data_IF_662767822327
#
_entry.id   IF_662767822327
#
_cell.length_a   1.000
_cell.length_b   1.000
_cell.length_c   1.000
_cell.angle_alpha   90.00
_cell.angle_beta   90.00
_cell.angle_gamma   90.00
#
_symmetry.space_group_name_H-M   'P 1'
#
loop_
_entity.id
_entity.type
_entity.pdbx_description
1 polymer ?
#
# COMPACT_ATOMS: atom_id res chain seq x y z
N UNK A 1 86.67 50.24 10.19
CA UNK A 1 86.50 51.70 11.14
C UNK A 1 84.53 51.98 11.29
N UNK A 2 84.32 51.75 12.48
CA UNK A 2 83.36 52.25 13.28
C UNK A 2 81.58 51.68 11.99
N UNK A 3 81.12 50.67 13.16
CA UNK A 3 80.25 51.04 13.60
C UNK A 3 78.72 50.98 12.90
N UNK A 4 77.41 50.57 13.14
CA UNK A 4 76.74 50.18 14.80
C UNK A 4 76.02 49.13 14.44
N UNK A 5 75.45 48.46 15.38
CA UNK A 5 74.08 48.33 15.83
C UNK A 5 72.16 49.07 15.37
N UNK A 6 71.84 48.35 14.86
CA UNK A 6 70.14 48.64 15.38
C UNK A 6 68.91 47.37 14.74
N UNK A 7 67.94 47.04 15.50
CA UNK A 7 67.61 46.23 15.69
C UNK A 7 66.46 46.18 14.80
N UNK A 8 65.53 45.06 13.78
CA UNK A 8 63.82 44.40 14.42
C UNK A 8 63.05 45.44 13.05
N UNK A 9 62.84 44.78 12.46
CA UNK A 9 61.24 44.64 12.26
C UNK A 9 60.34 42.79 11.67
N UNK A 10 59.49 42.86 12.42
CA UNK A 10 58.53 41.39 11.71
C UNK A 10 57.63 41.62 10.93
N UNK A 11 58.66 41.22 9.92
CA UNK A 11 56.87 40.65 8.42
C UNK A 11 56.34 39.58 8.56
N UNK A 12 55.40 40.21 9.79
CA UNK A 12 53.88 38.85 9.53
C UNK A 12 53.37 39.40 7.95
N UNK A 13 53.33 38.03 7.20
CA UNK A 13 52.85 37.89 5.94
C UNK A 13 50.93 37.92 6.60
N UNK A 14 50.23 38.64 6.25
CA UNK A 14 49.12 38.61 6.43
C UNK A 14 48.66 37.68 5.08
N UNK A 15 47.88 36.41 5.71
CA UNK A 15 47.06 35.72 5.32
C UNK A 15 45.43 36.24 4.99
N UNK A 16 45.36 36.69 4.02
CA UNK A 16 44.01 36.80 3.83
C UNK A 16 42.87 35.91 4.31
N UNK A 17 42.16 36.63 5.23
CA UNK A 17 40.70 35.61 5.19
C UNK A 17 39.66 35.36 4.18
N UNK A 18 39.92 33.82 4.25
CA UNK A 18 38.91 33.21 3.11
C UNK A 18 37.78 32.68 3.83
N UNK A 19 36.66 33.52 2.74
CA UNK A 19 34.81 33.66 2.82
C UNK A 19 34.42 32.31 3.11
N UNK A 20 33.26 32.53 3.87
CA UNK A 20 33.03 31.48 4.09
C UNK A 20 32.26 30.69 3.27
N UNK A 21 32.44 29.18 2.55
CA UNK A 21 32.17 28.75 1.53
C UNK A 21 30.74 28.80 1.81
N UNK A 22 29.73 29.05 1.04
CA UNK A 22 28.30 29.30 0.67
C UNK A 22 27.54 27.75 0.63
N UNK A 23 26.91 27.00 1.63
CA UNK A 23 26.55 25.53 1.73
C UNK A 23 26.18 25.24 0.16
N UNK A 24 26.41 25.70 -0.97
CA UNK A 24 26.31 25.12 -2.37
C UNK A 24 27.66 24.06 -2.96
N UNK A 25 28.37 25.22 -2.18
CA UNK A 25 30.37 25.15 -2.72
C UNK A 25 30.64 23.63 -2.12
N UNK A 26 30.71 23.72 -0.59
CA UNK A 26 30.72 22.93 0.37
C UNK A 26 30.10 21.38 0.09
N UNK A 27 28.86 21.41 -0.43
CA UNK A 27 28.11 19.93 -1.16
C UNK A 27 28.98 19.37 -2.46
N UNK A 28 29.62 20.73 -3.11
CA UNK A 28 30.28 20.36 -4.11
C UNK A 28 31.36 19.58 -4.29
N UNK A 29 32.55 20.31 -2.75
CA UNK A 29 33.68 19.81 -2.47
C UNK A 29 33.76 18.38 -1.54
N UNK A 30 32.41 17.75 -0.60
CA UNK A 30 32.56 17.02 -0.47
C UNK A 30 31.98 16.06 -1.64
N UNK A 31 31.70 15.61 -2.88
CA UNK A 31 31.27 15.05 -3.51
C UNK A 31 32.53 14.59 -4.27
N UNK A 32 33.45 15.41 -4.12
CA UNK A 32 34.46 15.57 -5.83
C UNK A 32 35.46 14.60 -4.52
N UNK A 33 35.87 14.78 -3.28
CA UNK A 33 36.54 14.05 -2.39
C UNK A 33 35.87 12.14 -2.40
N UNK A 34 34.52 11.84 -2.03
CA UNK A 34 34.22 10.86 -1.95
C UNK A 34 34.64 10.16 -3.63
N UNK A 35 34.63 11.08 -4.45
CA UNK A 35 34.41 10.01 -5.87
C UNK A 35 36.16 10.21 -5.83
N UNK A 36 37.17 10.48 -5.69
CA UNK A 36 38.39 10.14 -5.48
C UNK A 36 38.87 9.31 -4.75
N UNK A 37 38.33 8.89 -3.42
CA UNK A 37 38.21 7.69 -2.94
C UNK A 37 38.03 6.01 -3.10
N UNK A 38 36.78 6.28 -4.13
CA UNK A 38 36.36 5.24 -5.31
C UNK A 38 37.35 4.50 -5.94
N UNK A 39 37.81 5.21 -6.64
CA UNK A 39 38.96 4.84 -7.59
C UNK A 39 39.83 3.73 -7.41
N UNK A 40 40.80 3.96 -6.38
CA UNK A 40 41.42 3.45 -5.62
C UNK A 40 41.59 1.93 -5.35
N UNK A 41 40.75 0.94 -5.57
CA UNK A 41 40.74 -0.16 -5.59
C UNK A 41 40.55 -1.00 -6.24
N UNK A 42 42.06 -1.91 -6.82
CA UNK A 42 41.74 -3.02 -7.67
C UNK A 42 41.85 -4.14 -7.20
N UNK A 43 41.05 -5.31 -7.19
CA UNK A 43 41.62 -6.55 -6.71
C UNK A 43 42.19 -7.73 -7.35
N UNK A 44 43.02 -8.21 -6.81
CA UNK A 44 43.88 -9.80 -7.36
C UNK A 44 44.40 -10.58 -6.38
N UNK A 45 44.48 -11.59 -6.42
CA UNK A 45 43.70 -12.90 -5.54
C UNK A 45 44.68 -13.68 -4.92
N UNK A 46 43.50 -14.84 -3.65
CA UNK A 46 44.43 -16.49 -3.85
C UNK A 46 43.81 -16.86 -2.95
N UNK A 47 43.12 -18.13 -2.63
CA UNK A 47 42.93 -18.94 -1.54
C UNK A 47 43.45 -19.91 -1.21
N UNK A 48 42.98 -20.77 0.09
CA UNK A 48 41.83 -21.37 0.57
C UNK A 48 42.11 -22.28 2.37
N UNK A 49 41.72 -21.95 3.49
CA UNK A 49 41.62 -23.54 3.90
C UNK A 49 40.59 -23.12 5.41
N UNK A 50 39.66 -24.45 5.28
CA UNK A 50 39.22 -24.93 6.56
C UNK A 50 39.13 -24.73 7.65
N UNK A 51 37.59 -24.76 8.68
CA UNK A 51 37.11 -25.76 8.91
C UNK A 51 35.91 -25.87 9.45
N UNK A 52 34.73 -26.68 9.53
CA UNK A 52 34.08 -26.95 10.17
C UNK A 52 33.60 -26.87 11.72
N UNK A 53 32.56 -26.90 12.35
CA UNK A 53 31.17 -27.72 13.20
C UNK A 53 29.99 -27.39 13.50
N UNK A 54 29.40 -28.28 13.44
CA UNK A 54 27.83 -28.36 13.74
C UNK A 54 26.91 -28.67 14.61
N UNK A 55 25.98 -28.85 14.96
CA UNK A 55 25.05 -29.03 16.20
C UNK A 55 24.53 -28.09 17.37
N UNK A 56 23.12 -27.66 18.18
CA UNK A 56 21.95 -28.04 17.27
C UNK A 56 21.11 -28.53 19.18
N UNK A 57 19.82 -27.79 19.39
CA UNK A 57 19.18 -27.53 20.34
C UNK A 57 19.34 -27.08 21.31
N UNK A 58 18.27 -26.95 22.37
CA UNK A 58 16.48 -26.70 22.32
C UNK A 58 16.27 -25.95 23.24
N UNK A 59 14.39 -25.49 22.97
CA UNK A 59 13.57 -25.84 23.79
C UNK A 59 13.48 -24.46 24.88
N UNK A 60 12.56 -23.47 24.69
CA UNK A 60 10.49 -23.22 25.49
C UNK A 60 10.65 -22.43 26.78
N UNK A 61 9.15 -22.63 26.68
CA UNK A 61 8.25 -21.48 27.80
C UNK A 61 9.08 -19.84 28.02
N UNK A 62 8.18 -19.23 28.34
CA UNK A 62 6.52 -18.98 28.82
C UNK A 62 6.10 -17.36 28.28
N UNK A 63 5.31 -17.40 28.21
CA UNK A 63 3.89 -16.97 28.62
C UNK A 63 3.48 -15.87 29.67
N UNK A 64 2.69 -15.02 28.90
CA UNK A 64 1.67 -14.52 29.95
C UNK A 64 1.93 -13.08 30.91
N UNK A 65 1.75 -12.46 30.47
CA UNK A 65 0.80 -11.61 31.58
C UNK A 65 0.21 -9.95 30.57
N UNK A 66 -1.04 -9.74 29.90
CA UNK A 66 -1.67 -8.36 30.11
C UNK A 66 -2.54 -8.77 31.02
N UNK A 67 -2.80 -7.05 31.57
CA UNK A 67 -3.79 -6.37 32.65
C UNK A 67 -3.94 -6.45 33.97
N UNK A 68 -4.10 -5.24 34.54
CA UNK A 68 -4.84 -4.66 35.60
C UNK A 68 -4.57 -3.16 35.46
N UNK A 69 -5.51 -2.41 34.54
CA UNK A 69 -6.62 -1.53 35.25
C UNK A 69 -6.65 -0.54 36.56
N UNK A 70 -6.46 0.80 36.09
CA UNK A 70 -7.20 1.51 37.02
C UNK A 70 -6.74 2.52 38.42
N UNK A 71 -6.43 3.82 38.11
CA UNK A 71 -7.13 5.12 39.36
C UNK A 71 -6.91 5.22 40.34
N UNK A 72 -6.03 5.83 40.76
CA UNK A 72 -6.07 7.06 42.03
C UNK A 72 -5.02 8.12 41.84
N UNK A 73 -5.53 9.62 41.20
CA UNK A 73 -5.81 10.54 41.96
C UNK A 73 -5.87 11.12 43.03
N UNK A 74 -4.91 12.09 43.42
CA UNK A 74 -4.33 12.89 44.15
C UNK A 74 -4.43 12.89 46.01
N UNK A 75 -3.21 13.44 46.53
CA UNK A 75 -2.85 14.56 47.33
C UNK A 75 -2.07 15.38 47.07
N UNK A 76 -2.99 16.70 46.61
CA UNK A 76 -2.28 18.41 46.99
C UNK A 76 -1.98 18.30 48.24
N UNK A 77 -0.58 18.79 48.16
CA UNK A 77 -0.54 19.20 49.64
C UNK A 77 -0.28 20.91 49.51
N UNK A 78 -0.81 22.15 49.45
CA UNK A 78 -0.81 23.30 49.10
C UNK A 78 0.32 23.82 50.36
N UNK A 79 1.52 24.26 50.01
CA UNK A 79 2.07 24.87 50.46
C UNK A 79 1.62 26.46 50.37
N UNK A 80 1.42 26.70 51.76
CA UNK A 80 0.76 28.18 51.84
C UNK A 80 1.97 28.84 52.86
N UNK A 81 3.15 29.61 52.05
CA UNK A 81 3.83 30.14 52.91
C UNK A 81 2.91 31.55 53.39
N UNK A 82 2.57 31.77 54.86
CA UNK A 82 2.24 33.19 55.31
C UNK A 82 3.19 34.13 55.46
N UNK A 83 2.27 35.17 55.30
CA UNK A 83 2.83 36.68 55.56
C UNK A 83 4.64 37.38 55.44
N UNK A 84 4.59 38.56 54.54
CA UNK A 84 5.48 39.34 54.77
C UNK A 84 6.79 39.31 53.27
N UNK A 85 6.42 38.59 52.49
CA UNK A 85 7.52 38.97 51.33
C UNK A 85 7.19 40.02 49.78
N UNK A 86 7.37 40.65 49.43
CA UNK A 86 6.98 41.31 48.42
C UNK A 86 7.48 40.41 47.30
N UNK A 87 6.73 39.71 46.13
CA UNK A 87 6.82 39.08 45.49
C UNK A 87 7.59 39.36 44.39
N UNK A 88 8.89 39.28 44.14
CA UNK A 88 10.25 39.30 42.98
C UNK A 88 9.08 39.30 41.56
N UNK A 89 9.54 40.67 40.57
CA UNK A 89 9.47 41.17 39.35
C UNK A 89 9.00 40.03 38.72
N UNK A 90 10.33 38.80 38.42
CA UNK A 90 10.22 37.58 37.74
C UNK A 90 8.74 36.50 38.45
N UNK A 91 8.66 36.08 39.42
CA UNK A 91 7.46 35.83 40.32
C UNK A 91 6.20 36.07 39.17
N UNK A 92 5.84 37.26 39.14
CA UNK A 92 4.63 38.07 38.88
C UNK A 92 4.57 37.83 37.19
N UNK A 93 5.40 38.00 36.57
CA UNK A 93 5.50 37.82 35.26
C UNK A 93 5.50 35.93 34.67
N UNK A 94 5.83 35.10 35.38
CA UNK A 94 5.40 33.75 35.31
C UNK A 94 3.71 33.11 35.40
N UNK A 95 3.58 34.03 36.91
CA UNK A 95 2.06 33.64 36.66
C UNK A 95 1.45 34.82 35.97
N UNK A 96 1.38 36.13 35.53
CA UNK A 96 0.81 36.41 34.28
C UNK A 96 0.67 35.80 32.58
N UNK A 97 1.70 35.11 32.91
CA UNK A 97 2.18 34.31 31.31
C UNK A 97 1.22 33.00 31.57
N UNK A 98 1.30 32.10 32.74
CA UNK A 98 0.46 30.88 32.56
C UNK A 98 -1.45 31.45 32.96
N UNK A 99 -1.64 32.53 33.36
CA UNK A 99 -3.11 33.02 33.39
C UNK A 99 -3.42 33.36 31.80
N UNK A 100 -2.77 33.94 31.14
CA UNK A 100 -2.53 34.39 29.84
C UNK A 100 -3.01 32.93 28.93
N UNK A 101 -1.84 31.91 29.25
CA UNK A 101 -1.89 30.43 28.42
C UNK A 101 -3.09 29.86 28.80
N UNK A 102 -4.22 29.99 30.00
CA UNK A 102 -5.02 29.61 30.23
C UNK A 102 -6.58 30.39 29.75
N UNK A 103 -6.32 31.75 29.69
CA UNK A 103 -7.33 32.60 28.83
C UNK A 103 -7.45 32.18 27.35
N UNK A 104 -6.71 32.19 26.51
CA UNK A 104 -5.93 31.97 24.85
C UNK A 104 -7.05 30.68 25.09
N UNK A 105 -6.31 29.36 25.50
CA UNK A 105 -6.95 27.89 25.79
C UNK A 105 -8.11 27.77 25.75
N UNK A 106 -9.27 28.29 26.64
CA UNK A 106 -10.63 28.41 26.56
C UNK A 106 -11.43 29.37 25.15
N UNK A 107 -10.98 30.06 24.72
CA UNK A 107 -11.51 30.80 23.78
C UNK A 107 -10.88 29.82 22.43
N UNK A 108 -9.80 29.27 22.08
CA UNK A 108 -9.43 28.77 21.48
C UNK A 108 -10.34 26.91 21.47
N UNK A 109 -10.91 27.04 22.54
CA UNK A 109 -11.94 25.49 22.61
C UNK A 109 -13.61 25.67 22.50
N UNK A 110 -13.91 26.95 22.51
CA UNK A 110 -15.12 27.18 22.21
C UNK A 110 -15.39 28.11 21.01
N UNK A 111 -15.01 27.96 19.98
CA UNK A 111 -14.50 28.61 18.51
C UNK A 111 -14.76 27.41 17.77
N UNK A 112 -13.62 26.18 18.64
CA UNK A 112 -13.96 25.16 17.60
C UNK A 112 -14.97 24.13 18.01
N UNK A 113 -15.83 24.13 18.97
CA UNK A 113 -17.04 24.03 19.53
C UNK A 113 -18.34 24.73 18.71
N UNK A 114 -18.20 25.67 18.27
CA UNK A 114 -18.93 26.18 17.56
C UNK A 114 -18.99 26.18 16.02
N UNK A 115 -17.95 25.56 15.68
CA UNK A 115 -17.55 24.88 14.26
C UNK A 115 -18.08 23.17 14.16
N UNK A 116 -18.46 22.84 15.15
CA UNK A 116 -18.60 21.20 15.13
C UNK A 116 -20.28 21.27 14.59
N UNK A 117 -20.88 22.12 15.37
CA UNK A 117 -22.55 22.20 15.08
C UNK A 117 -23.00 22.78 14.23
N UNK A 118 -22.66 23.03 13.10
CA UNK A 118 -22.93 23.30 11.21
C UNK A 118 -22.07 22.09 10.51
N UNK A 119 -21.38 21.29 10.89
CA UNK A 119 -20.83 20.27 10.09
C UNK A 119 -21.08 18.79 10.05
N UNK A 120 -22.75 18.49 10.63
CA UNK A 120 -23.60 16.98 10.09
C UNK A 120 -24.29 16.97 9.16
N UNK A 121 -24.03 17.49 8.09
CA UNK A 121 -24.01 17.55 6.62
C UNK A 121 -23.68 17.17 5.65
N UNK A 122 -22.49 17.09 5.92
CA UNK A 122 -21.24 16.20 5.04
C UNK A 122 -20.28 15.08 5.59
N UNK A 123 -20.56 14.01 5.99
CA UNK A 123 -19.81 13.05 5.96
C UNK A 123 -19.26 12.71 4.53
N UNK A 124 -18.21 13.40 4.67
CA UNK A 124 -17.21 13.28 3.52
C UNK A 124 -17.15 11.98 2.86
N UNK A 125 -18.38 11.52 1.95
CA UNK A 125 -18.87 10.19 1.24
C UNK A 125 -17.35 9.46 0.82
N UNK A 126 -16.97 8.96 1.40
CA UNK A 126 -16.21 7.67 1.24
C UNK A 126 -15.99 6.97 -0.37
N UNK A 127 -16.06 7.89 -1.19
CA UNK A 127 -16.24 7.43 -2.61
C UNK A 127 -15.12 6.06 -2.46
N UNK A 128 -15.38 5.35 -3.30
CA UNK A 128 -14.87 4.26 -3.73
C UNK A 128 -14.98 3.91 -4.94
N UNK A 129 -13.49 3.98 -5.46
CA UNK A 129 -13.08 3.93 -7.02
C UNK A 129 -12.11 3.29 -7.22
N UNK A 130 -12.84 2.46 -8.32
CA UNK A 130 -11.98 1.15 -9.20
C UNK A 130 -11.72 1.56 -10.77
N UNK A 131 -10.56 1.22 -11.23
CA UNK A 131 -9.80 1.39 -12.56
C UNK A 131 -10.85 0.14 -12.87
N UNK A 132 -11.13 0.28 -14.43
CA UNK A 132 -11.71 -0.62 -15.61
C UNK A 132 -10.73 -0.55 -16.71
N UNK A 133 -9.97 -1.82 -17.04
CA UNK A 133 -9.03 -1.48 -18.09
C UNK A 133 -9.59 -2.90 -18.86
N UNK A 134 -8.85 -2.83 -20.32
CA UNK A 134 -9.05 -3.67 -21.41
C UNK A 134 -10.37 -3.35 -21.84
N UNK A 135 -10.98 -2.81 -21.77
CA UNK A 135 -12.47 -2.68 -22.13
C UNK A 135 -12.34 -2.49 -23.69
N UNK A 136 -13.07 -3.04 -24.65
CA UNK A 136 -13.73 -3.18 -25.78
C UNK A 136 -13.58 -1.61 -26.63
N UNK A 137 -12.72 -1.37 -27.46
CA UNK A 137 -12.82 -0.18 -28.10
C UNK A 137 -14.09 0.79 -28.53
N UNK A 138 -14.92 -0.42 -28.83
CA UNK A 138 -16.55 -0.17 -29.14
C UNK A 138 -17.82 -0.55 -28.01
N UNK A 139 -16.72 -0.49 -26.64
CA UNK A 139 -17.84 -0.43 -25.67
C UNK A 139 -18.42 1.15 -25.09
N UNK A 140 -19.84 0.95 -24.98
CA UNK A 140 -20.36 2.24 -24.94
C UNK A 140 -20.40 2.44 -22.91
N UNK A 141 -21.19 3.67 -23.03
CA UNK A 141 -21.30 3.87 -21.19
C UNK A 141 -22.47 2.90 -20.93
N UNK A 142 -23.55 2.82 -21.52
CA UNK A 142 -24.42 1.99 -21.03
C UNK A 142 -24.20 0.45 -20.96
N UNK A 143 -23.31 0.14 -21.70
CA UNK A 143 -22.74 -1.36 -22.35
C UNK A 143 -21.92 -1.48 -20.49
N UNK A 144 -20.75 -0.56 -20.34
CA UNK A 144 -20.66 -0.70 -19.13
C UNK A 144 -21.44 -0.72 -17.87
N UNK A 145 -22.42 0.10 -17.74
CA UNK A 145 -23.37 0.40 -16.84
C UNK A 145 -23.97 -0.91 -16.67
N UNK A 146 -24.14 -1.39 -17.94
CA UNK A 146 -25.12 -3.16 -17.72
C UNK A 146 -24.45 -4.11 -17.38
N UNK A 147 -23.65 -3.91 -17.66
CA UNK A 147 -22.46 -5.20 -16.75
C UNK A 147 -21.86 -4.71 -15.48
N UNK A 148 -22.10 -3.73 -14.98
CA UNK A 148 -22.16 -3.40 -13.29
C UNK A 148 -22.98 -3.49 -12.76
N UNK A 149 -24.31 -3.50 -13.12
CA UNK A 149 -25.86 -3.66 -12.87
C UNK A 149 -25.63 -3.65 -11.14
N UNK A 150 -25.28 -5.21 -11.15
CA UNK A 150 -24.86 -5.36 -9.57
C UNK A 150 -24.28 -4.38 -8.72
N UNK A 151 -23.33 -3.56 -8.70
CA UNK A 151 -22.75 -2.41 -8.06
C UNK A 151 -24.02 -1.62 -7.65
N UNK A 152 -25.01 -1.31 -8.20
CA UNK A 152 -26.13 -0.16 -7.99
C UNK A 152 -25.70 0.86 -8.87
N UNK A 153 -25.91 1.94 -7.98
CA UNK A 153 -25.74 2.92 -8.58
C UNK A 153 -24.02 3.28 -8.80
N UNK A 154 -23.84 3.85 -9.79
CA UNK A 154 -22.34 3.90 -10.26
C UNK A 154 -22.31 5.29 -11.11
N UNK A 155 -21.03 5.60 -10.55
CA UNK A 155 -20.27 7.20 -11.70
C UNK A 155 -19.58 6.79 -12.62
N UNK A 156 -20.09 6.60 -13.91
CA UNK A 156 -18.78 6.03 -14.50
C UNK A 156 -17.70 7.28 -15.20
N UNK A 157 -16.79 7.36 -15.56
CA UNK A 157 -15.85 7.83 -16.07
C UNK A 157 -14.69 7.37 -16.97
N UNK A 158 -15.16 7.47 -18.34
CA UNK A 158 -14.29 6.75 -19.57
C UNK A 158 -13.16 7.78 -19.86
N UNK A 159 -12.00 7.13 -20.19
CA UNK A 159 -11.11 8.01 -20.40
C UNK A 159 -10.98 7.54 -21.93
N UNK A 160 -10.83 8.84 -22.47
CA UNK A 160 -10.78 9.16 -23.90
C UNK A 160 -9.23 9.92 -24.36
N UNK A 161 -8.64 9.49 -25.09
CA UNK A 161 -7.13 10.20 -25.62
C UNK A 161 -7.87 11.81 -25.64
N UNK A 162 -6.44 12.79 -25.85
CA UNK A 162 -7.22 13.94 -25.35
C UNK A 162 -7.16 14.73 -27.24
N UNK A 163 -6.09 14.00 -28.11
CA UNK A 163 -6.08 14.00 -29.17
C UNK A 163 -6.63 13.61 -30.38
N UNK A 164 -6.94 12.40 -30.20
CA UNK A 164 -8.03 11.62 -31.45
C UNK A 164 -9.48 11.28 -30.76
N UNK A 165 -9.64 12.18 -28.95
CA UNK A 165 -10.94 11.70 -28.80
C UNK A 165 -12.07 10.24 -28.53
N UNK A 166 -10.74 9.50 -28.93
CA UNK A 166 -11.22 8.08 -29.01
C UNK A 166 -11.21 7.53 -28.00
N UNK A 167 -11.79 6.56 -27.82
CA UNK A 167 -11.52 5.65 -26.29
C UNK A 167 -10.41 5.26 -26.20
N UNK A 168 -10.38 4.93 -24.80
CA UNK A 168 -8.99 4.42 -24.77
C UNK A 168 -8.94 3.20 -24.38
N UNK A 169 -9.88 2.40 -23.74
CA UNK A 169 -10.24 0.78 -23.21
C UNK A 169 -10.33 0.68 -22.36
N UNK A 170 -10.09 2.09 -21.44
CA UNK A 170 -9.98 2.12 -19.75
C UNK A 170 -11.68 3.39 -19.10
N UNK A 171 -11.62 2.84 -18.04
CA UNK A 171 -12.60 3.69 -17.10
C UNK A 171 -12.43 4.00 -15.95
N UNK A 172 -12.88 4.17 -14.64
CA UNK A 172 -12.84 4.93 -13.82
C UNK A 172 -14.42 4.57 -13.49
N UNK A 173 -15.14 3.61 -12.30
CA UNK A 173 -16.36 3.49 -11.92
C UNK A 173 -16.01 4.11 -10.11
N UNK A 174 -17.04 4.84 -9.62
CA UNK A 174 -17.19 5.41 -8.55
C UNK A 174 -18.18 5.04 -7.74
N UNK A 175 -18.04 4.46 -6.89
CA UNK A 175 -19.03 3.12 -5.93
C UNK A 175 -19.37 4.51 -4.36
N UNK A 176 -20.10 4.20 -3.77
CA UNK A 176 -20.69 5.18 -3.13
C UNK A 176 -20.25 3.72 -1.63
N UNK A 177 -21.21 2.02 -1.26
CA UNK A 177 -20.90 1.79 -0.89
C UNK A 177 -19.67 0.26 -1.25
N UNK A 178 -19.08 -0.56 -0.21
CA UNK A 178 -18.50 -1.53 0.65
C UNK A 178 -18.91 -2.73 -0.45
N UNK A 179 -19.78 -2.80 -0.56
CA UNK A 179 -20.96 -3.73 -1.00
C UNK A 179 -20.71 -3.39 -2.51
N UNK A 180 -21.14 -2.47 -2.71
CA UNK A 180 -21.08 -2.10 -4.55
C UNK A 180 -19.56 -2.26 -4.84
N UNK A 181 -18.57 -1.80 -4.05
CA UNK A 181 -17.26 -2.09 -4.12
C UNK A 181 -16.62 -3.92 -4.63
N UNK A 182 -17.71 -4.77 -3.79
CA UNK A 182 -17.42 -5.85 -3.56
C UNK A 182 -18.34 -6.06 -4.93
N UNK A 183 -19.14 -6.08 -5.29
CA UNK A 183 -19.98 -6.29 -6.69
C UNK A 183 -19.03 -5.80 -7.91
N UNK A 184 -18.72 -4.61 -7.50
CA UNK A 184 -17.78 -4.54 -8.93
C UNK A 184 -16.51 -5.30 -9.14
N UNK A 185 -16.01 -5.64 -7.67
CA UNK A 185 -14.76 -6.73 -7.93
C UNK A 185 -14.72 -7.66 -8.17
N UNK A 186 -16.36 -8.64 -8.27
CA UNK A 186 -16.50 -9.59 -8.48
C UNK A 186 -16.50 -9.68 -10.46
N UNK A 187 -17.00 -8.97 -10.90
CA UNK A 187 -17.09 -8.48 -12.10
C UNK A 187 -15.46 -8.95 -13.20
N UNK A 188 -14.09 -8.59 -11.91
CA UNK A 188 -12.94 -8.79 -12.29
C UNK A 188 -12.83 -10.39 -13.37
N UNK A 189 -11.84 -9.76 -14.99
CA UNK A 189 -11.86 -11.06 -15.76
C UNK A 189 -12.70 -11.82 -15.99
N UNK A 190 -14.35 -11.20 -16.06
CA UNK A 190 -15.28 -11.48 -16.92
C UNK A 190 -15.47 -10.38 -18.38
N UNK A 191 -16.28 -11.73 -19.06
CA UNK A 191 -16.27 -11.30 -20.68
C UNK A 191 -17.07 -10.29 -20.88
N UNK A 192 -16.68 -8.80 -21.89
CA UNK A 192 -17.54 -8.09 -22.50
C UNK A 192 -16.99 -7.91 -24.26
N UNK A 193 -18.22 -8.24 -24.97
CA UNK A 193 -17.69 -8.64 -26.18
C UNK A 193 -16.43 -9.35 -26.74
N UNK A 194 -16.43 -10.57 -26.52
CA UNK A 194 -15.32 -11.01 -26.69
C UNK A 194 -13.99 -11.20 -25.60
N UNK A 195 -14.22 -9.88 -25.21
CA UNK A 195 -12.67 -9.33 -24.31
C UNK A 195 -13.07 -9.43 -22.90
N UNK A 196 -11.93 -9.99 -22.19
CA UNK A 196 -12.09 -10.18 -20.95
C UNK A 196 -11.18 -8.56 -20.15
N UNK A 197 -12.41 -8.52 -19.14
CA UNK A 197 -11.91 -6.70 -18.69
C UNK A 197 -10.96 -6.66 -17.37
N UNK A 198 -10.23 -6.28 -16.98
CA UNK A 198 -9.96 -6.35 -15.74
C UNK A 198 -9.99 -5.05 -14.62
N UNK A 199 -10.34 -5.20 -13.65
CA UNK A 199 -11.02 -4.73 -12.77
C UNK A 199 -10.16 -4.41 -11.55
N UNK A 200 -9.61 -3.39 -11.05
CA UNK A 200 -9.03 -3.30 -10.17
C UNK A 200 -9.38 -1.93 -9.05
N UNK A 201 -8.91 -2.04 -7.52
CA UNK A 201 -8.99 -0.92 -6.93
C UNK A 201 -7.98 -0.15 -7.14
N UNK A 202 -8.40 1.20 -7.43
CA UNK A 202 -7.48 2.45 -7.39
C UNK A 202 -6.55 2.87 -6.26
N UNK A 203 -5.42 3.27 -6.67
CA UNK A 203 -4.70 4.36 -5.51
C UNK A 203 -5.08 5.59 -5.53
N UNK A 204 -5.50 6.26 -4.42
CA UNK A 204 -6.09 7.51 -4.40
C UNK A 204 -4.63 8.23 -3.75
N UNK A 205 -4.63 9.44 -5.21
CA UNK A 205 -2.84 9.87 -4.60
C UNK A 205 -1.86 9.69 -5.84
N UNK A 206 -1.18 10.39 -5.92
CA UNK A 206 0.33 10.22 -6.29
C UNK A 206 0.44 9.88 -8.06
N UNK A 207 1.25 10.66 -8.83
CA UNK A 207 1.21 11.02 -10.22
C UNK A 207 1.63 9.28 -10.61
N UNK A 208 1.17 8.94 -11.87
CA UNK A 208 1.54 7.98 -12.57
C UNK A 208 2.90 7.41 -12.29
N UNK A 209 3.76 8.59 -12.22
CA UNK A 209 5.87 7.78 -11.72
C UNK A 209 5.90 7.35 -10.02
N UNK A 210 5.04 7.65 -9.59
CA UNK A 210 5.11 7.52 -8.10
C UNK A 210 5.52 6.18 -7.63
N UNK A 211 6.71 6.01 -7.07
CA UNK A 211 6.91 4.50 -6.29
C UNK A 211 5.83 4.22 -5.60
N UNK A 212 5.70 4.87 -4.49
CA UNK A 212 4.97 4.53 -3.23
C UNK A 212 3.62 4.43 -4.21
N UNK A 213 2.98 5.06 -5.46
CA UNK A 213 1.73 4.67 -5.71
C UNK A 213 1.55 3.16 -6.35
N UNK A 214 3.12 2.95 -7.05
CA UNK A 214 3.09 1.41 -7.77
C UNK A 214 3.43 0.88 -6.43
N UNK A 215 4.16 0.74 -5.59
CA UNK A 215 3.97 -0.14 -4.53
C UNK A 215 2.20 -0.75 -4.14
N UNK A 216 1.56 0.60 -3.23
CA UNK A 216 0.58 0.13 -3.16
C UNK A 216 -0.48 -0.81 -3.93
N UNK A 217 -0.49 0.02 -5.49
CA UNK A 217 -0.86 -0.88 -6.19
C UNK A 217 -0.39 -2.31 -6.26
N UNK A 218 0.83 -2.41 -6.45
CA UNK A 218 1.06 -3.91 -6.28
C UNK A 218 0.84 -4.75 -5.17
N UNK A 219 0.54 -4.40 -3.76
CA UNK A 219 0.05 -4.93 -2.75
C UNK A 219 -1.56 -4.83 -3.07
N UNK A 220 -2.07 -3.99 -3.85
CA UNK A 220 -3.77 -3.95 -3.55
C UNK A 220 -4.00 -5.04 -4.62
N UNK A 221 -3.42 -5.30 -5.91
CA UNK A 221 -3.08 -6.61 -6.62
C UNK A 221 -2.76 -7.99 -6.47
N UNK A 222 -1.94 -8.38 -5.45
CA UNK A 222 -1.61 -9.03 -4.63
C UNK A 222 -2.95 -9.53 -3.65
N UNK A 223 -3.20 -8.90 -2.98
CA UNK A 223 -4.27 -8.64 -1.92
C UNK A 223 -5.80 -9.31 -3.27
N UNK A 224 -6.24 -8.74 -3.85
CA UNK A 224 -7.04 -9.51 -4.94
C UNK A 224 -6.95 -10.56 -5.44
N UNK A 225 -5.49 -10.85 -5.83
CA UNK A 225 -5.14 -12.54 -6.48
C UNK A 225 -5.65 -13.19 -5.33
N UNK A 226 -4.70 -12.96 -3.98
CA UNK A 226 -5.28 -13.66 -3.17
C UNK A 226 -6.42 -13.96 -2.47
N UNK A 227 -7.68 -13.11 -2.77
CA UNK A 227 -8.88 -13.43 -2.64
C UNK A 227 -9.57 -14.01 -3.77
N UNK A 228 -9.53 -13.85 -4.94
CA UNK A 228 -9.79 -14.83 -6.08
C UNK A 228 -9.41 -16.09 -6.19
N UNK A 229 -8.02 -16.62 -5.57
CA UNK A 229 -7.24 -18.04 -5.28
C UNK A 229 -8.79 -18.69 -4.09
N UNK A 230 -8.33 -17.61 -2.96
CA UNK A 230 -8.95 -18.38 -1.79
C UNK A 230 -10.71 -18.54 -2.35
N UNK A 231 -11.45 -17.71 -2.65
CA UNK A 231 -12.66 -17.85 -3.29
C UNK A 231 -12.36 -19.29 -4.48
N UNK A 232 -11.49 -19.51 -5.17
CA UNK A 232 -11.57 -20.74 -6.08
C UNK A 232 -11.21 -22.00 -5.55
N UNK A 233 -10.26 -22.29 -4.53
CA UNK A 233 -10.26 -22.87 -3.36
C UNK A 233 -11.73 -23.25 -2.98
N UNK A 234 -12.18 -22.48 -2.01
CA UNK A 234 -13.69 -22.87 -1.68
C UNK A 234 -15.02 -23.20 -2.59
N UNK A 235 -14.86 -22.74 -3.91
CA UNK A 235 -15.48 -23.24 -4.82
C UNK A 235 -14.94 -24.82 -5.79
N UNK A 236 -13.91 -25.46 -5.56
CA UNK A 236 -13.16 -26.52 -5.58
C UNK A 236 -13.70 -27.76 -4.15
N UNK A 237 -13.67 -27.17 -3.02
CA UNK A 237 -13.99 -27.70 -1.82
C UNK A 237 -15.57 -28.04 -1.80
N UNK A 238 -16.05 -27.05 -1.81
CA UNK A 238 -17.66 -27.23 -2.19
C UNK A 238 -18.03 -28.58 -3.51
N UNK A 239 -17.23 -28.71 -4.43
CA UNK A 239 -17.77 -29.68 -5.06
C UNK A 239 -17.12 -30.80 -5.04
N UNK A 240 -15.98 -30.72 -3.83
CA UNK A 240 -15.55 -32.03 -3.52
C UNK A 240 -16.56 -32.64 -2.44
N UNK A 241 -17.07 -31.68 -1.40
CA UNK A 241 -18.26 -32.30 -0.97
C UNK A 241 -19.35 -32.44 -0.88
N UNK A 242 -20.09 -32.05 -1.97
CA UNK A 242 -21.08 -31.83 -2.24
C UNK A 242 -21.79 -33.74 -3.33
N UNK A 243 -22.63 -34.30 -2.15
CA UNK A 243 -22.76 -35.52 -2.59
C UNK A 243 -22.85 -35.65 -4.52
N UNK A 244 -23.30 -35.22 -5.14
CA UNK A 244 -23.96 -34.90 -6.18
C UNK A 244 -22.30 -34.98 -7.09
N UNK A 245 -21.42 -34.67 -6.87
CA UNK A 245 -20.53 -34.57 -7.42
C UNK A 245 -18.93 -35.76 -7.49
N UNK A 246 -18.44 -35.83 -8.42
CA UNK A 246 -17.73 -36.66 -9.30
C UNK A 246 -16.52 -36.36 -8.49
N UNK A 247 -15.54 -35.35 -8.36
CA UNK A 247 -14.83 -34.54 -8.40
C UNK A 247 -13.84 -34.82 -7.02
N UNK A 248 -12.94 -35.42 -6.91
CA UNK A 248 -11.83 -35.66 -5.71
C UNK A 248 -10.79 -34.64 -5.47
N UNK A 249 -10.54 -34.99 -4.16
CA UNK A 249 -9.29 -34.10 -4.00
C UNK A 249 -7.99 -34.25 -4.58
N UNK A 250 -7.71 -35.90 -4.91
CA UNK A 250 -6.86 -35.92 -5.97
C UNK A 250 -6.80 -35.49 -7.26
N UNK A 251 -8.25 -35.01 -7.86
CA UNK A 251 -8.19 -34.75 -8.93
C UNK A 251 -7.56 -33.35 -9.37
N UNK A 252 -7.28 -32.82 -8.12
CA UNK A 252 -6.89 -31.66 -8.73
C UNK A 252 -5.56 -31.05 -8.09
N UNK A 253 -4.78 -30.37 -9.01
CA UNK A 253 -3.53 -29.94 -8.41
C UNK A 253 -3.31 -28.39 -8.26
N UNK A 254 -2.18 -28.14 -7.57
CA UNK A 254 -1.83 -26.68 -7.80
C UNK A 254 -2.35 -25.70 -8.65
N UNK A 255 -2.00 -26.40 -9.83
CA UNK A 255 -1.67 -26.10 -11.60
C UNK A 255 -3.31 -25.77 -11.75
N UNK A 256 -4.05 -26.45 -11.23
CA UNK A 256 -5.09 -26.09 -11.77
C UNK A 256 -6.28 -25.23 -10.64
N UNK A 257 -5.85 -25.53 -9.70
CA UNK A 257 -6.29 -24.21 -8.56
C UNK A 257 -5.85 -22.81 -9.53
N UNK A 258 -4.54 -22.41 -9.69
CA UNK A 258 -3.68 -21.10 -10.17
C UNK A 258 -4.95 -20.92 -11.84
N UNK A 259 -5.21 -22.01 -12.28
CA UNK A 259 -5.59 -21.89 -13.78
C UNK A 259 -7.03 -21.20 -13.50
N UNK A 260 -7.77 -21.92 -12.69
CA UNK A 260 -9.49 -21.66 -12.30
C UNK A 260 -9.34 -20.26 -11.51
N UNK A 261 -8.04 -19.67 -11.10
CA UNK A 261 -8.05 -18.37 -10.35
C UNK A 261 -8.09 -17.29 -11.22
N UNK A 262 -7.45 -17.70 -12.80
CA UNK A 262 -7.68 -16.54 -13.64
C UNK A 262 -9.01 -16.53 -14.30
N UNK A 263 -10.03 -17.11 -13.95
CA UNK A 263 -11.39 -16.73 -14.58
C UNK A 263 -11.90 -16.50 -13.66
N UNK A 264 -13.06 -15.60 -13.98
CA UNK A 264 -14.22 -15.23 -13.26
C UNK A 264 -15.17 -16.73 -12.54
N UNK A 265 -15.87 -15.95 -11.30
CA UNK A 265 -16.62 -17.02 -10.62
C UNK A 265 -17.14 -18.17 -11.19
N UNK A 266 -17.95 -17.71 -12.46
CA UNK A 266 -18.87 -18.50 -12.79
C UNK A 266 -18.61 -18.80 -14.40
N UNK A 267 -17.50 -18.75 -14.87
CA UNK A 267 -16.69 -19.50 -16.37
C UNK A 267 -15.75 -20.34 -14.83
N UNK A 268 -15.16 -20.56 -13.91
CA UNK A 268 -14.49 -21.45 -13.07
C UNK A 268 -15.80 -22.61 -12.73
N UNK A 269 -16.74 -21.96 -12.39
CA UNK A 269 -17.93 -22.97 -12.20
C UNK A 269 -18.34 -23.96 -13.00
N UNK A 270 -18.16 -23.27 -13.96
CA UNK A 270 -18.86 -24.15 -15.54
C UNK A 270 -18.14 -25.17 -15.54
N UNK A 271 -16.98 -24.57 -15.92
CA UNK A 271 -15.77 -25.75 -15.96
C UNK A 271 -15.61 -27.02 -15.26
N UNK A 272 -16.04 -26.59 -13.55
CA UNK A 272 -16.10 -27.49 -12.56
C UNK A 272 -16.86 -28.38 -12.85
N UNK A 273 -18.18 -28.17 -13.52
CA UNK A 273 -20.08 -28.34 -13.81
C UNK A 273 -19.49 -29.50 -15.04
N UNK A 274 -18.54 -28.94 -16.05
CA UNK A 274 -18.25 -30.01 -17.07
C UNK A 274 -17.45 -31.04 -17.13
N UNK A 275 -16.26 -30.62 -16.05
CA UNK A 275 -15.76 -31.50 -15.42
C UNK A 275 -16.68 -32.84 -14.79
N UNK A 276 -17.49 -32.58 -13.93
CA UNK A 276 -18.43 -33.53 -13.00
C UNK A 276 -19.43 -34.07 -14.31
N UNK A 277 -19.74 -33.70 -15.31
CA UNK A 277 -20.50 -34.34 -16.18
C UNK A 277 -19.59 -35.17 -17.08
N UNK A 278 -18.57 -34.82 -17.70
CA UNK A 278 -17.83 -36.00 -18.04
C UNK A 278 -16.96 -36.97 -17.88
N UNK A 279 -16.76 -36.49 -16.62
CA UNK A 279 -16.05 -37.55 -16.08
C UNK A 279 -16.40 -39.17 -15.51
N UNK A 280 -16.30 -40.04 -16.18
CA UNK A 280 -16.34 -41.20 -16.24
C UNK A 280 -15.06 -42.30 -15.80
N UNK A 281 -15.85 -43.87 -15.63
CA UNK A 281 -14.81 -44.71 -14.66
C UNK A 281 -13.73 -44.83 -15.76
N UNK A 282 -13.68 -45.07 -17.18
CA UNK A 282 -13.04 -45.42 -17.98
C UNK A 282 -11.54 -44.18 -18.14
N UNK A 283 -11.50 -42.87 -17.42
CA UNK A 283 -11.03 -41.89 -17.49
C UNK A 283 -9.70 -42.59 -16.40
N UNK A 284 -8.58 -42.58 -17.18
CA UNK A 284 -7.72 -43.08 -15.86
C UNK A 284 -6.68 -42.17 -15.77
N UNK A 285 -6.11 -40.97 -16.18
CA UNK A 285 -5.53 -40.27 -15.69
C UNK A 285 -6.66 -38.59 -15.89
N UNK A 286 -7.14 -38.58 -14.32
CA UNK A 286 -8.42 -37.96 -14.06
C UNK A 286 -7.94 -36.07 -14.16
N UNK A 287 -6.55 -36.36 -13.50
CA UNK A 287 -5.88 -34.70 -13.43
C UNK A 287 -5.89 -33.92 -14.84
N UNK A 288 -4.88 -34.86 -15.41
CA UNK A 288 -4.95 -34.65 -17.23
C UNK A 288 -6.10 -34.63 -17.91
N UNK A 289 -7.38 -35.02 -17.58
CA UNK A 289 -8.66 -34.89 -18.14
C UNK A 289 -8.54 -33.44 -17.54
N UNK A 290 -9.04 -33.15 -16.67
CA UNK A 290 -9.44 -32.11 -15.99
C UNK A 290 -8.83 -31.04 -16.35
N UNK A 291 -7.12 -31.23 -16.68
CA UNK A 291 -6.66 -30.11 -17.46
C UNK A 291 -6.51 -29.47 -18.88
N UNK A 292 -7.32 -30.66 -19.69
CA UNK A 292 -8.00 -30.75 -20.88
C UNK A 292 -8.69 -29.97 -20.83
N UNK A 293 -9.83 -29.97 -20.05
CA UNK A 293 -11.59 -29.40 -20.65
C UNK A 293 -10.90 -27.37 -19.46
N UNK A 294 -10.17 -27.38 -18.91
CA UNK A 294 -9.79 -25.99 -18.56
C UNK A 294 -8.94 -25.41 -19.62
N UNK A 295 -8.30 -26.08 -20.31
CA UNK A 295 -7.46 -25.40 -21.53
C UNK A 295 -8.57 -25.20 -22.77
N UNK A 296 -9.77 -25.78 -22.94
CA UNK A 296 -10.55 -25.73 -24.02
C UNK A 296 -11.26 -24.06 -23.34
N UNK A 297 -11.67 -23.76 -22.36
CA UNK A 297 -12.78 -23.22 -21.50
C UNK A 297 -11.53 -21.39 -21.92
N UNK A 298 -10.30 -21.50 -21.72
CA UNK A 298 -9.59 -20.48 -21.70
C UNK A 298 -8.86 -19.98 -23.38
N UNK A 299 -9.48 -20.81 -24.26
CA UNK A 299 -9.71 -20.93 -25.93
C UNK A 299 -10.94 -20.04 -26.12
N UNK A 300 -11.68 -20.90 -25.89
CA UNK A 300 -13.32 -20.40 -25.71
C UNK A 300 -13.53 -18.56 -25.18
N UNK A 301 -13.20 -18.55 -23.98
CA UNK A 301 -13.30 -16.82 -23.68
C UNK A 301 -12.71 -15.80 -24.48
N UNK A 302 -12.81 -16.11 -25.67
CA UNK A 302 -12.13 -15.54 -26.46
C UNK A 302 -13.03 -15.90 -28.25
N UNK A 303 -13.79 -16.53 -28.63
CA UNK A 303 -14.34 -16.54 -29.73
C UNK A 303 -16.23 -16.87 -29.17
N UNK A 304 -16.63 -15.85 -29.56
CA UNK A 304 -17.98 -16.20 -29.73
C UNK A 304 -17.98 -16.11 -31.76
#
# INVERSE_FOLDING_TARGET
MRENVEAGDCSTVIVKMDAPLNAKQRRKLLRQQQQQETADIKPEPTEPKQQEKVAIKTKEQKETLVNTKEKQKQSQETVIPSDGETLNAQQRRILKRQAKRKAEGIEEGEKKRKRSSQQEGERKSIHLTLFVGQLPYKATEDMVRRHFSEAGDIKLRMLTDKKTKKFKGTAFIEVKDSKALGAALSRHHTLLKGRRINVEMTASGGGTKSENRRNKLSLLRKKQSNVQVEKTKALIQKHIDGPEYKLQQEDVDDRMIDFLSWFDYETAKNALEEYNRCVSDRVLNRKAFFMGILKRFRQTDGVE
#
